data_IF_280997686241
#
_entry.id   IF_280997686241
#
_cell.length_a   1.000
_cell.length_b   1.000
_cell.length_c   1.000
_cell.angle_alpha   90.00
_cell.angle_beta   90.00
_cell.angle_gamma   90.00
#
_symmetry.space_group_name_H-M   'P 1'
#
loop_
_entity.id
_entity.type
_entity.pdbx_description
1 polymer ?
#
# COMPACT_ATOMS: atom_id res chain seq x y z
N UNK A 1 41.89 -1.69 -0.07
CA UNK A 1 40.92 -1.48 0.05
C UNK A 1 39.52 -1.64 -0.15
N UNK A 2 39.23 -2.80 0.68
CA UNK A 2 37.77 -3.90 -0.44
C UNK A 2 36.67 -3.44 0.94
N UNK A 3 35.52 -3.33 0.24
CA UNK A 3 34.55 -2.50 0.54
C UNK A 3 33.61 -4.64 0.82
N UNK A 4 33.61 -3.94 2.06
CA UNK A 4 32.57 -5.71 2.14
C UNK A 4 31.20 -5.68 1.25
N UNK A 5 30.87 -6.70 1.31
CA UNK A 5 30.01 -7.45 0.64
C UNK A 5 29.40 -8.11 1.52
N UNK A 6 27.83 -7.42 1.17
CA UNK A 6 26.39 -7.35 2.46
C UNK A 6 26.38 -8.82 2.21
N UNK A 7 26.39 -9.13 3.06
CA UNK A 7 25.86 -10.56 4.25
C UNK A 7 24.49 -11.41 3.67
N UNK A 8 25.31 -12.46 3.35
CA UNK A 8 24.76 -14.08 2.59
C UNK A 8 23.59 -14.67 3.75
N UNK A 9 23.36 -14.02 3.91
CA UNK A 9 22.43 -14.97 5.22
C UNK A 9 20.98 -15.09 5.40
N UNK A 10 20.31 -15.11 4.32
CA UNK A 10 18.48 -15.65 3.91
C UNK A 10 18.90 -16.98 4.08
N UNK A 11 19.36 -17.67 5.06
CA UNK A 11 19.15 -19.26 4.73
C UNK A 11 18.11 -19.96 4.31
N UNK A 12 18.55 -20.74 2.77
CA UNK A 12 17.62 -21.31 1.68
C UNK A 12 16.89 -22.39 2.89
N UNK A 13 15.66 -22.30 3.07
CA UNK A 13 14.96 -23.62 3.21
C UNK A 13 14.65 -24.57 2.32
N UNK A 14 15.44 -25.82 2.37
CA UNK A 14 15.37 -27.11 1.38
C UNK A 14 13.65 -26.97 1.26
N UNK A 15 12.87 -26.41 -0.12
CA UNK A 15 11.45 -27.20 0.38
C UNK A 15 10.18 -26.65 -0.25
N UNK A 16 10.05 -25.27 -0.55
CA UNK A 16 9.68 -24.46 -1.02
C UNK A 16 10.28 -23.81 -2.48
N UNK A 17 9.01 -24.79 -3.64
CA UNK A 17 9.63 -24.75 -4.78
C UNK A 17 9.49 -22.79 -5.01
N UNK A 18 9.91 -22.72 -5.76
CA UNK A 18 10.52 -20.80 -6.62
C UNK A 18 8.97 -20.14 -6.91
N UNK A 19 8.11 -20.37 -6.33
CA UNK A 19 7.33 -19.49 -6.31
C UNK A 19 7.68 -18.21 -5.27
N UNK A 20 6.71 -16.46 -5.58
CA UNK A 20 7.33 -15.33 -5.16
C UNK A 20 6.89 -15.97 -3.30
N UNK A 21 7.87 -16.18 -2.26
CA UNK A 21 7.36 -16.78 -0.84
C UNK A 21 7.91 -15.57 -0.40
N UNK A 22 7.38 -15.40 0.94
CA UNK A 22 7.85 -14.29 2.02
C UNK A 22 7.64 -15.77 3.14
N UNK A 23 8.49 -15.38 4.32
CA UNK A 23 8.73 -16.12 5.50
C UNK A 23 9.18 -15.00 6.78
N UNK A 24 8.00 -15.08 7.70
CA UNK A 24 8.37 -14.46 9.01
C UNK A 24 8.34 -15.47 9.98
N UNK A 25 9.40 -15.35 10.23
CA UNK A 25 9.62 -15.86 12.37
C UNK A 25 8.95 -15.06 13.24
N UNK A 26 8.05 -15.57 14.00
CA UNK A 26 7.40 -15.19 14.86
C UNK A 26 7.10 -15.79 16.20
N UNK A 27 7.64 -15.50 17.59
CA UNK A 27 7.72 -15.89 18.62
C UNK A 27 6.19 -16.16 19.16
N UNK A 28 5.73 -15.48 18.82
CA UNK A 28 3.91 -16.10 19.16
C UNK A 28 3.23 -15.76 18.30
N UNK A 29 1.80 -15.50 18.74
CA UNK A 29 0.58 -15.06 18.04
C UNK A 29 0.58 -13.42 18.04
N UNK A 30 1.12 -12.95 19.40
CA UNK A 30 0.78 -11.52 19.38
C UNK A 30 2.01 -10.60 18.87
N UNK A 31 2.98 -11.00 18.50
CA UNK A 31 3.63 -9.92 17.47
C UNK A 31 2.95 -9.96 16.16
N UNK A 32 1.67 -10.33 15.76
CA UNK A 32 1.35 -10.22 15.27
C UNK A 32 0.43 -8.86 15.06
N UNK A 33 -0.21 -8.68 16.12
CA UNK A 33 -0.67 -7.71 16.88
C UNK A 33 -0.44 -5.97 17.69
N UNK A 34 -1.36 -5.28 17.92
CA UNK A 34 -0.80 -3.97 18.60
C UNK A 34 -0.93 -4.67 20.09
N UNK A 35 0.19 -4.19 20.76
CA UNK A 35 0.14 -4.89 22.32
C UNK A 35 -0.95 -3.71 22.79
N UNK A 36 -1.29 -2.62 22.20
CA UNK A 36 -2.23 -1.34 22.89
C UNK A 36 -2.98 -1.75 22.84
N UNK A 37 -3.62 -2.90 22.39
CA UNK A 37 -5.39 -3.21 21.66
C UNK A 37 -5.60 -4.36 22.69
N UNK A 38 -6.73 -4.16 23.45
CA UNK A 38 -6.91 -5.81 24.22
C UNK A 38 -8.27 -5.84 23.51
N UNK A 39 -8.70 -6.03 22.36
CA UNK A 39 -9.60 -7.20 21.75
C UNK A 39 -9.45 -8.16 21.32
N UNK A 40 -10.26 -9.11 21.39
CA UNK A 40 -10.14 -10.58 20.89
C UNK A 40 -9.19 -10.47 19.64
N UNK A 41 -8.73 -11.47 18.52
CA UNK A 41 -7.52 -11.46 17.35
C UNK A 41 -8.57 -11.41 16.30
N UNK A 42 -9.76 -11.38 16.47
CA UNK A 42 -10.65 -11.15 15.29
C UNK A 42 -10.96 -10.03 14.94
N UNK A 43 -10.99 -9.10 16.22
CA UNK A 43 -10.75 -7.27 15.49
C UNK A 43 -10.12 -6.73 16.43
N UNK A 44 -8.65 -6.87 16.41
CA UNK A 44 -7.52 -6.48 17.37
C UNK A 44 -7.00 -5.85 15.97
N UNK A 45 -6.03 -4.54 16.81
CA UNK A 45 -5.54 -3.65 15.23
C UNK A 45 -3.90 -4.96 15.43
N UNK A 46 -3.32 -5.00 13.96
CA UNK A 46 -2.14 -5.51 13.75
C UNK A 46 -1.04 -4.88 14.26
N UNK A 47 -0.29 -4.87 14.09
CA UNK A 47 1.66 -4.41 14.76
C UNK A 47 1.52 -3.57 13.66
N UNK A 48 2.24 -1.99 13.71
CA UNK A 48 3.05 -1.93 12.86
C UNK A 48 4.32 -2.33 12.38
N UNK A 49 5.13 -2.83 12.97
CA UNK A 49 6.21 -3.64 13.04
C UNK A 49 6.12 -4.76 11.94
N UNK A 50 4.77 -5.48 12.79
CA UNK A 50 4.89 -6.69 11.55
C UNK A 50 4.32 -6.24 9.84
N UNK A 51 3.46 -5.07 10.24
CA UNK A 51 3.06 -4.57 9.00
C UNK A 51 4.57 -4.26 7.81
N UNK A 52 5.45 -3.46 8.49
CA UNK A 52 6.72 -2.95 8.37
C UNK A 52 7.72 -4.06 7.58
N UNK A 53 8.03 -5.29 8.69
CA UNK A 53 8.48 -6.15 8.13
C UNK A 53 7.94 -6.88 6.83
N UNK A 54 7.02 -7.24 6.64
CA UNK A 54 6.24 -7.64 5.60
C UNK A 54 6.07 -6.73 4.41
N UNK A 55 5.72 -5.96 4.49
CA UNK A 55 5.80 -4.84 3.64
C UNK A 55 7.40 -4.55 2.83
N UNK A 56 8.71 -4.51 3.64
CA UNK A 56 10.35 -4.72 3.21
C UNK A 56 9.78 -5.83 2.61
N UNK A 57 9.93 -7.71 3.15
CA UNK A 57 9.74 -8.18 2.40
C UNK A 57 9.41 -8.68 1.45
N UNK A 58 7.65 -7.42 1.28
CA UNK A 58 7.01 -7.76 0.06
C UNK A 58 7.53 -7.08 -1.34
N UNK A 59 8.60 -6.01 -1.11
CA UNK A 59 9.13 -5.31 -2.16
C UNK A 59 9.69 -5.99 -3.35
N UNK A 60 10.02 -6.72 -3.43
CA UNK A 60 10.93 -7.64 -4.64
C UNK A 60 10.18 -8.70 -5.08
N UNK A 61 8.73 -9.34 -4.67
CA UNK A 61 8.39 -9.99 -5.06
C UNK A 61 7.21 -9.90 -5.76
N UNK A 62 6.59 -10.51 -6.90
CA UNK A 62 5.52 -10.70 -8.06
C UNK A 62 4.31 -10.80 -7.20
N UNK A 63 3.08 -9.89 -7.76
CA UNK A 63 1.98 -9.88 -7.50
C UNK A 63 1.08 -11.22 -7.64
N UNK A 64 1.81 -12.01 -8.39
CA UNK A 64 0.81 -13.60 -8.85
C UNK A 64 1.34 -14.28 -8.08
N UNK A 65 0.77 -15.30 -7.29
CA UNK A 65 1.36 -16.77 -6.81
C UNK A 65 2.15 -16.05 -5.61
N UNK A 66 2.12 -15.32 -4.65
CA UNK A 66 2.32 -14.70 -3.42
C UNK A 66 2.18 -15.92 -2.49
N UNK A 67 2.96 -16.19 -1.54
CA UNK A 67 2.76 -17.00 -0.14
C UNK A 67 3.66 -16.29 0.40
N UNK A 68 2.48 -16.23 1.79
CA UNK A 68 3.64 -15.91 2.97
C UNK A 68 3.49 -16.93 3.91
N UNK A 69 4.76 -17.24 4.23
CA UNK A 69 4.54 -18.31 5.56
C UNK A 69 4.91 -17.90 6.76
N UNK A 70 3.88 -17.62 8.25
CA UNK A 70 4.73 -17.35 9.16
C UNK A 70 4.56 -18.41 10.48
N UNK A 71 5.85 -18.20 10.27
CA UNK A 71 6.87 -19.31 10.74
C UNK A 71 7.16 -19.47 13.17
N UNK A 72 6.09 -20.24 13.31
CA UNK A 72 5.87 -20.04 14.45
C UNK A 72 6.53 -21.90 15.42
N UNK A 73 7.32 -21.34 16.59
CA UNK A 73 7.35 -22.49 17.36
C UNK A 73 6.53 -23.83 17.66
N UNK A 74 6.55 -25.31 17.24
CA UNK A 74 5.11 -25.99 16.65
C UNK A 74 4.25 -26.28 18.22
N UNK A 75 5.21 -25.63 19.33
CA UNK A 75 4.77 -25.76 20.94
C UNK A 75 3.79 -24.78 21.16
N UNK A 76 3.93 -24.08 20.50
CA UNK A 76 2.93 -22.58 20.58
C UNK A 76 2.16 -22.24 19.58
N UNK A 77 1.77 -23.48 18.72
CA UNK A 77 0.58 -23.49 17.51
C UNK A 77 -0.76 -24.05 17.99
N UNK A 78 -1.68 -23.03 17.35
CA UNK A 78 -2.92 -23.20 17.89
C UNK A 78 -3.92 -23.46 16.64
N UNK A 79 -4.37 -24.77 16.25
CA UNK A 79 -5.06 -24.31 14.88
C UNK A 79 -6.44 -23.61 15.00
N UNK A 80 -7.12 -23.70 15.89
CA UNK A 80 -8.47 -22.96 16.06
C UNK A 80 -8.21 -21.07 15.93
N UNK A 81 -6.97 -20.82 16.99
CA UNK A 81 -6.32 -19.26 16.92
C UNK A 81 -6.00 -18.85 15.49
N UNK A 82 -5.13 -20.01 14.64
CA UNK A 82 -4.68 -19.55 13.53
C UNK A 82 -5.93 -19.23 12.38
N UNK A 83 -6.90 -19.97 12.50
CA UNK A 83 -8.02 -19.86 11.44
C UNK A 83 -8.61 -18.61 11.91
N UNK A 84 -8.70 -18.32 12.76
CA UNK A 84 -9.30 -16.94 13.54
C UNK A 84 -8.35 -15.90 12.48
N UNK A 85 -7.24 -15.68 12.98
CA UNK A 85 -6.11 -14.33 12.36
C UNK A 85 -5.81 -14.90 11.08
N UNK A 86 -6.15 -16.05 10.33
CA UNK A 86 -5.83 -15.79 8.86
C UNK A 86 -6.87 -15.26 8.59
N UNK A 87 -8.17 -15.51 8.70
CA UNK A 87 -9.16 -14.52 8.25
C UNK A 87 -9.22 -12.97 8.60
N UNK A 88 -8.76 -12.38 10.01
CA UNK A 88 -8.59 -10.68 10.52
C UNK A 88 -7.46 -10.22 9.86
N UNK A 89 -6.47 -11.60 8.92
CA UNK A 89 -5.54 -10.80 7.95
C UNK A 89 -5.95 -10.55 6.90
N UNK A 90 -6.34 -11.68 6.14
CA UNK A 90 -7.53 -11.90 4.87
C UNK A 90 -8.16 -10.62 4.67
N UNK A 91 -9.26 -10.43 6.15
CA UNK A 91 -9.63 -9.01 5.92
C UNK A 91 -9.54 -7.53 6.28
N UNK A 92 -8.39 -7.26 6.25
CA UNK A 92 -7.59 -6.38 6.92
C UNK A 92 -6.63 -6.12 5.54
N UNK A 93 -6.41 -6.66 4.71
CA UNK A 93 -5.58 -6.22 3.80
C UNK A 93 -6.54 -6.40 2.55
N UNK A 94 -7.64 -7.19 2.33
CA UNK A 94 -8.77 -6.75 1.24
C UNK A 94 -9.53 -5.00 1.81
N UNK A 95 -9.56 -4.98 3.36
CA UNK A 95 -10.29 -3.76 3.66
C UNK A 95 -9.05 -2.20 2.99
N UNK A 96 -8.02 -3.01 3.47
CA UNK A 96 -6.97 -1.06 3.13
C UNK A 96 -7.30 -1.17 1.80
N UNK A 97 -6.76 -2.51 1.15
CA UNK A 97 -6.90 -2.20 -0.35
C UNK A 97 -8.01 -1.65 -1.23
N UNK A 98 -9.24 -1.79 -1.00
CA UNK A 98 -10.53 -1.53 -1.15
C UNK A 98 -10.15 0.16 -0.82
N UNK A 99 -10.46 0.06 0.17
CA UNK A 99 -10.12 1.96 1.24
C UNK A 99 -8.96 3.06 -0.15
N UNK A 100 -7.87 2.10 -0.54
CA UNK A 100 -7.21 2.66 -0.94
C UNK A 100 -7.25 3.35 -2.44
N UNK A 101 -8.22 2.10 -3.44
CA UNK A 101 -8.51 1.88 -4.73
C UNK A 101 -9.75 3.44 -4.49
N UNK A 102 -10.54 2.67 -3.67
CA UNK A 102 -11.33 3.82 -3.41
C UNK A 102 -11.19 5.54 -3.43
N UNK A 103 -10.36 5.47 -2.59
CA UNK A 103 -9.39 7.16 -2.08
C UNK A 103 -8.61 7.68 -3.80
N UNK A 104 -8.20 7.03 -4.47
CA UNK A 104 -7.70 7.11 -5.57
C UNK A 104 -8.29 7.05 -6.80
N UNK A 105 -9.78 6.41 -7.09
CA UNK A 105 -10.67 6.67 -8.02
C UNK A 105 -11.57 8.09 -7.64
N UNK A 106 -11.77 8.16 -5.98
CA UNK A 106 -12.23 9.95 -6.00
C UNK A 106 -11.13 10.78 -6.05
N UNK A 107 -9.87 10.78 -5.65
CA UNK A 107 -8.84 12.19 -6.17
C UNK A 107 -8.65 12.15 -7.55
N UNK A 108 -8.81 11.40 -8.50
CA UNK A 108 -8.51 11.31 -10.21
C UNK A 108 -9.88 12.27 -10.67
N UNK A 109 -10.81 11.45 -10.08
CA UNK A 109 -12.40 11.87 -10.41
C UNK A 109 -12.27 14.12 -10.00
N UNK A 110 -11.82 14.11 -8.38
CA UNK A 110 -11.92 15.12 -8.28
C UNK A 110 -11.02 15.84 -9.11
N UNK A 111 -9.63 15.57 -9.67
CA UNK A 111 -9.30 16.35 -10.63
C UNK A 111 -9.38 16.47 -12.09
N UNK A 112 -10.22 15.39 -12.28
CA UNK A 112 -11.03 15.61 -13.64
C UNK A 112 -12.03 16.65 -13.74
N UNK A 113 -12.46 16.81 -12.63
CA UNK A 113 -13.53 18.09 -12.58
C UNK A 113 -12.76 19.33 -12.28
N UNK A 114 -11.42 19.22 -11.39
CA UNK A 114 -11.28 20.78 -11.61
C UNK A 114 -10.28 21.34 -12.43
N UNK A 115 -9.94 20.09 -13.68
CA UNK A 115 -9.61 20.23 -14.71
C UNK A 115 -10.23 21.10 -15.97
N UNK A 116 -11.79 20.48 -15.57
CA UNK A 116 -12.81 20.60 -16.29
C UNK A 116 -13.14 22.17 -15.71
N UNK A 117 -13.27 22.38 -14.67
CA UNK A 117 -13.60 23.69 -14.17
C UNK A 117 -12.67 24.82 -14.54
N UNK A 118 -11.32 24.45 -14.21
CA UNK A 118 -10.55 25.39 -14.84
C UNK A 118 -10.45 25.96 -15.90
N UNK A 119 -10.45 25.21 -17.38
CA UNK A 119 -10.99 25.19 -18.88
C UNK A 119 -12.12 26.04 -19.30
N UNK A 120 -13.13 25.76 -18.20
CA UNK A 120 -14.33 26.24 -18.10
C UNK A 120 -14.07 28.16 -18.13
N UNK A 121 -13.12 28.57 -16.95
CA UNK A 121 -13.17 29.45 -16.38
C UNK A 121 -11.81 30.48 -17.70
N UNK A 122 -10.67 29.85 -17.98
CA UNK A 122 -10.42 30.46 -18.99
C UNK A 122 -11.22 30.60 -20.23
N UNK A 123 -11.97 29.90 -20.89
CA UNK A 123 -12.57 29.93 -21.91
C UNK A 123 -13.68 31.13 -21.89
N UNK A 124 -14.25 31.38 -20.59
CA UNK A 124 -15.46 32.29 -20.20
C UNK A 124 -14.77 33.70 -19.97
N UNK A 125 -13.41 33.36 -19.39
CA UNK A 125 -12.21 34.83 -19.57
C UNK A 125 -12.30 35.05 -20.89
N UNK A 126 -11.73 34.60 -21.97
CA UNK A 126 -11.04 34.36 -23.38
C UNK A 126 -12.21 34.72 -24.19
N UNK A 127 -13.66 34.37 -23.84
CA UNK A 127 -14.83 34.78 -24.69
C UNK A 127 -15.34 36.16 -24.23
N UNK A 128 -15.38 36.83 -22.65
CA UNK A 128 -15.23 38.05 -22.39
C UNK A 128 -14.30 38.87 -23.07
N UNK A 129 -13.25 38.69 -23.08
CA UNK A 129 -12.58 39.16 -23.84
C UNK A 129 -12.93 39.88 -25.15
N UNK A 130 -13.26 38.86 -25.90
CA UNK A 130 -13.64 38.85 -27.90
C UNK A 130 -14.96 39.23 -27.50
N UNK A 131 -16.13 38.80 -26.86
CA UNK A 131 -17.07 39.74 -27.37
C UNK A 131 -17.62 40.95 -26.52
N UNK A 132 -17.45 41.04 -25.53
CA UNK A 132 -17.52 42.33 -24.74
C UNK A 132 -16.68 43.32 -24.99
N UNK A 133 -17.47 44.59 -24.87
CA UNK A 133 -16.69 45.86 -24.47
C UNK A 133 -15.90 46.04 -23.42
N UNK A 134 -14.49 46.70 -23.64
CA UNK A 134 -13.77 46.60 -22.55
C UNK A 134 -14.21 47.86 -21.46
N UNK A 135 -15.05 47.11 -20.30
CA UNK A 135 -15.16 48.19 -19.42
C UNK A 135 -14.42 47.80 -17.79
N UNK A 136 -14.56 48.57 -17.02
CA UNK A 136 -13.33 48.39 -15.48
C UNK A 136 -14.16 46.92 -14.69
N UNK A 137 -15.67 46.78 -15.46
CA UNK A 137 -16.05 45.41 -14.83
C UNK A 137 -15.95 44.26 -15.54
N UNK A 138 -15.44 44.38 -16.46
CA UNK A 138 -15.29 43.35 -17.84
C UNK A 138 -13.80 42.86 -17.35
N UNK A 139 -12.45 43.73 -17.05
CA UNK A 139 -11.78 43.31 -17.07
C UNK A 139 -11.30 43.07 -15.72
N UNK A 140 -12.02 43.33 -14.67
CA UNK A 140 -12.00 43.24 -13.13
C UNK A 140 -12.08 41.35 -13.35
N UNK A 141 -13.73 41.12 -14.13
CA UNK A 141 -13.74 39.86 -14.35
C UNK A 141 -12.83 38.80 -14.65
N UNK A 142 -12.49 39.15 -16.00
CA UNK A 142 -11.05 38.38 -16.56
C UNK A 142 -9.97 38.63 -15.64
N UNK A 143 -9.44 39.57 -14.49
CA UNK A 143 -7.97 39.39 -14.09
C UNK A 143 -8.42 38.31 -12.95
N UNK A 144 -9.71 38.07 -12.45
CA UNK A 144 -10.35 37.52 -11.45
C UNK A 144 -10.20 35.63 -11.67
N UNK A 145 -10.78 35.76 -13.25
CA UNK A 145 -10.89 34.34 -13.85
C UNK A 145 -9.44 33.34 -14.31
N UNK A 146 -8.95 34.32 -15.03
CA UNK A 146 -7.94 33.74 -15.67
C UNK A 146 -7.14 33.08 -14.25
N UNK A 147 -6.26 33.62 -13.50
CA UNK A 147 -5.56 33.05 -12.17
C UNK A 147 -6.51 32.02 -11.78
N UNK A 148 -7.78 32.08 -11.56
CA UNK A 148 -8.44 31.18 -10.85
C UNK A 148 -8.41 29.80 -11.66
N UNK A 149 -9.01 29.78 -13.32
CA UNK A 149 -9.02 29.45 -14.08
C UNK A 149 -7.36 28.26 -14.31
N UNK A 150 -6.08 29.01 -14.09
CA UNK A 150 -5.55 28.56 -14.30
C UNK A 150 -4.66 27.70 -13.13
N UNK A 151 -5.17 28.21 -12.11
CA UNK A 151 -4.70 27.49 -10.53
C UNK A 151 -5.63 26.41 -10.38
N UNK A 152 -7.01 26.24 -10.61
CA UNK A 152 -7.86 25.38 -10.71
C UNK A 152 -7.18 23.88 -12.03
N UNK A 153 -6.86 24.55 -12.69
CA UNK A 153 -6.50 23.74 -13.61
C UNK A 153 -5.03 22.92 -13.43
N UNK A 154 -4.30 23.84 -12.48
CA UNK A 154 -3.08 23.41 -12.34
C UNK A 154 -3.40 22.36 -11.14
N UNK A 155 -4.26 22.53 -10.22
CA UNK A 155 -4.46 21.76 -8.97
C UNK A 155 -4.75 20.49 -9.58
N UNK A 156 -5.82 20.52 -9.95
CA UNK A 156 -6.34 19.67 -10.89
C UNK A 156 -5.81 18.16 -11.72
N UNK A 157 -5.01 18.89 -12.01
CA UNK A 157 -3.65 18.37 -12.89
C UNK A 157 -3.10 17.47 -11.88
N UNK A 158 -2.34 18.47 -10.95
CA UNK A 158 -2.30 17.68 -10.09
C UNK A 158 -2.12 17.17 -9.32
N UNK A 159 -3.27 16.79 -8.32
CA UNK A 159 -3.99 15.93 -8.57
C UNK A 159 -4.04 14.21 -8.70
N UNK A 160 -3.94 14.41 -10.37
CA UNK A 160 -4.24 13.39 -11.25
C UNK A 160 -2.44 12.79 -11.55
N UNK A 161 -1.55 13.50 -11.98
CA UNK A 161 0.02 13.11 -11.87
C UNK A 161 0.34 12.66 -11.00
N UNK A 162 0.27 13.90 -9.65
CA UNK A 162 1.40 13.46 -8.59
C UNK A 162 1.08 12.75 -7.33
N UNK A 163 -0.23 12.94 -6.86
CA UNK A 163 -0.99 12.25 -5.80
C UNK A 163 -0.97 10.37 -6.50
N UNK A 164 -0.81 9.76 -7.69
CA UNK A 164 -0.29 8.85 -8.41
C UNK A 164 1.10 8.03 -7.51
N UNK A 165 1.68 8.79 -7.08
CA UNK A 165 3.35 8.68 -6.99
C UNK A 165 3.10 7.95 -5.63
N UNK A 166 2.57 8.72 -4.46
CA UNK A 166 2.60 8.58 -2.94
C UNK A 166 1.64 7.47 -2.67
N UNK A 167 0.34 7.19 -3.01
CA UNK A 167 -0.74 6.16 -3.10
C UNK A 167 -0.21 4.80 -3.67
N UNK A 168 0.51 4.91 -4.30
CA UNK A 168 0.87 3.71 -5.74
C UNK A 168 1.87 2.30 -4.84
N UNK A 169 3.03 2.86 -4.61
CA UNK A 169 3.73 1.49 -3.25
C UNK A 169 2.94 1.00 -2.35
N UNK A 170 2.24 1.76 -1.67
CA UNK A 170 1.15 1.46 -0.38
C UNK A 170 0.11 0.72 -0.87
N UNK A 171 -1.02 0.49 -2.08
CA UNK A 171 -1.67 0.04 -3.06
C UNK A 171 -1.29 -1.47 -3.42
N UNK A 172 -0.23 -0.97 -4.41
CA UNK A 172 0.58 -2.09 -4.67
C UNK A 172 0.71 -3.36 -3.57
N UNK A 173 1.34 -2.88 -2.55
CA UNK A 173 1.74 -3.89 -0.88
C UNK A 173 0.26 -4.42 -0.74
N UNK A 174 -0.71 -3.63 -0.65
CA UNK A 174 -1.64 -4.33 0.11
C UNK A 174 -2.64 -4.99 -0.85
N UNK A 175 -2.55 -4.68 -2.83
CA UNK A 175 -2.99 -5.78 -3.23
C UNK A 175 -2.44 -6.93 -3.40
N UNK A 176 -0.72 -7.16 -3.56
CA UNK A 176 -0.07 -8.10 -3.37
C UNK A 176 -0.65 -8.89 -2.13
N UNK A 177 -0.81 -8.41 -1.07
CA UNK A 177 -1.60 -9.30 0.45
C UNK A 177 -2.77 -9.35 0.33
N UNK A 178 -3.48 -9.01 -0.42
CA UNK A 178 -4.99 -9.42 -0.25
C UNK A 178 -5.01 -10.39 -1.49
N UNK A 179 -4.33 -10.86 -2.75
CA UNK A 179 -4.29 -12.02 -3.44
C UNK A 179 -3.43 -13.08 -2.78
N UNK A 180 -2.51 -12.94 -1.88
CA UNK A 180 -1.53 -13.48 -1.42
C UNK A 180 -2.04 -15.00 -0.09
N UNK A 181 -1.58 -16.07 -0.41
CA UNK A 181 -1.56 -17.25 -0.19
C UNK A 181 -1.57 -17.01 1.35
N UNK A 182 -1.38 -16.57 2.44
CA UNK A 182 -1.19 -16.94 3.96
C UNK A 182 -1.66 -18.14 4.55
N UNK A 183 -0.25 -18.55 5.28
CA UNK A 183 -0.09 -19.94 6.13
C UNK A 183 1.03 -19.77 7.51
N UNK A 184 0.45 -20.73 8.39
CA UNK A 184 1.37 -20.90 9.28
C UNK A 184 2.22 -22.26 9.50
N UNK A 185 3.23 -22.29 9.35
CA UNK A 185 3.99 -23.63 9.54
C UNK A 185 4.88 -23.56 10.52
N UNK A 186 5.68 -24.59 10.96
CA UNK A 186 6.41 -24.54 11.87
C UNK A 186 7.93 -24.22 11.60
N UNK A 187 8.60 -23.67 12.83
CA UNK A 187 9.85 -23.50 12.43
C UNK A 187 10.94 -24.91 12.56
N UNK A 188 11.60 -24.62 11.50
CA UNK A 188 12.16 -26.20 11.18
C UNK A 188 13.47 -26.69 11.76
N UNK A 189 13.74 -27.38 12.52
CA UNK A 189 14.48 -27.82 13.78
C UNK A 189 15.85 -27.04 12.76
N UNK A 190 17.05 -26.52 13.73
CA UNK A 190 18.02 -26.52 13.61
C UNK A 190 18.72 -27.33 12.83
N UNK A 191 19.88 -27.29 11.94
CA UNK A 191 20.58 -28.06 10.88
C UNK A 191 21.30 -29.29 12.24
N UNK A 192 21.11 -30.05 12.28
CA UNK A 192 22.38 -31.54 12.75
C UNK A 192 23.67 -30.19 13.19
N UNK A 193 23.91 -30.59 13.86
CA UNK A 193 25.43 -30.09 14.51
C UNK A 193 26.53 -31.37 13.62
N UNK A 194 27.15 -31.29 12.57
CA UNK A 194 27.39 -32.12 11.43
C UNK A 194 27.09 -32.00 10.05
N UNK A 195 26.09 -31.64 9.48
CA UNK A 195 26.04 -31.76 7.78
C UNK A 195 26.62 -30.61 7.21
N UNK A 196 27.52 -30.14 7.84
CA UNK A 196 28.83 -29.65 6.96
C UNK A 196 30.05 -30.48 6.67
N UNK A 197 30.23 -31.00 4.97
CA UNK A 197 31.25 -31.47 4.72
C UNK A 197 31.58 -31.13 3.49
#
# INVERSE_FOLDING_TARGET
>A
MEDPSPDKTAGEFPGVAKASSISLALEDYEDIFSDFDPRPYAERSLSEDFLYELQRAALNKEESGLTVTLLMPKEERNTGREKVILERLRDHFRRHCRRLEEKRKADIRMGAWMVVLGVAFLFAATTILYEFKQTLWTAFIVVLLEPAGWFTFWEGSSLILFKKKEIVPELVFYRKMSGARIVFAAVPPPPAPGAAK
#
